data_IF_538808587478
#
_entry.id   IF_538808587478
#
_cell.length_a   1.000
_cell.length_b   1.000
_cell.length_c   1.000
_cell.angle_alpha   90.00
_cell.angle_beta   90.00
_cell.angle_gamma   90.00
#
_symmetry.space_group_name_H-M   'P 1'
#
loop_
_entity.id
_entity.type
_entity.pdbx_description
1 polymer ?
#
# COMPACT_ATOMS: atom_id res chain seq x y z
N UNK A 1 -17.03 -11.23 -3.44
CA UNK A 1 -15.76 -12.45 -3.18
C UNK A 1 -16.10 -13.01 -1.77
N UNK A 2 -16.42 -14.04 -1.57
CA UNK A 2 -16.76 -14.27 0.13
C UNK A 2 -15.32 -15.31 0.70
N UNK A 3 -14.95 -15.06 1.91
CA UNK A 3 -13.79 -15.83 2.32
C UNK A 3 -14.16 -15.70 3.71
N UNK A 4 -13.84 -16.94 4.53
CA UNK A 4 -13.91 -16.85 5.93
C UNK A 4 -13.71 -16.01 6.88
N UNK A 5 -14.16 -15.41 7.50
CA UNK A 5 -13.17 -14.76 9.15
C UNK A 5 -11.98 -15.33 9.43
N UNK A 6 -11.90 -16.24 9.37
CA UNK A 6 -9.93 -16.36 9.59
C UNK A 6 -9.39 -16.06 8.89
N UNK A 7 -9.67 -16.07 7.48
CA UNK A 7 -9.32 -15.76 6.25
C UNK A 7 -8.86 -14.45 6.24
N UNK A 8 -9.78 -13.63 6.64
CA UNK A 8 -9.68 -12.10 6.84
C UNK A 8 -8.94 -11.73 8.18
N UNK A 9 -9.13 -12.12 9.17
CA UNK A 9 -8.27 -11.84 9.98
C UNK A 9 -6.50 -11.93 9.53
N UNK A 10 -5.75 -13.24 8.92
CA UNK A 10 -4.57 -13.37 8.92
C UNK A 10 -4.21 -12.82 7.27
N UNK A 11 -5.01 -12.65 6.31
CA UNK A 11 -4.60 -12.69 4.84
C UNK A 11 -5.23 -11.42 4.47
N UNK A 12 -5.69 -10.14 4.91
CA UNK A 12 -6.88 -8.84 4.86
C UNK A 12 -6.54 -7.98 5.95
N UNK A 13 -5.83 -8.09 6.41
CA UNK A 13 -5.35 -6.72 7.43
C UNK A 13 -5.14 -5.36 6.64
N UNK A 14 -5.21 -4.47 7.45
CA UNK A 14 -5.45 -3.05 6.82
C UNK A 14 -3.72 -3.11 6.03
N UNK A 15 -3.38 -2.44 4.96
CA UNK A 15 -2.19 -1.72 4.16
C UNK A 15 -1.48 -3.54 4.27
N UNK A 16 -1.96 -4.56 3.75
CA UNK A 16 -1.63 -5.61 3.45
C UNK A 16 -2.08 -5.77 1.91
N UNK A 17 -1.36 -6.34 0.90
CA UNK A 17 -1.19 -6.20 -0.59
C UNK A 17 -1.58 -7.63 -1.47
N UNK A 18 -2.65 -8.01 -1.60
CA UNK A 18 -2.83 -9.25 -2.25
C UNK A 18 -3.36 -9.43 -3.68
N UNK A 19 -3.72 -10.12 -4.33
CA UNK A 19 -3.58 -10.80 -5.95
C UNK A 19 -5.22 -10.71 -5.84
N UNK A 20 -5.87 -8.92 -6.76
CA UNK A 20 -7.59 -10.26 -6.75
C UNK A 20 -7.75 -10.91 -8.03
N UNK A 21 -8.63 -11.87 -7.58
CA UNK A 21 -9.34 -12.61 -9.24
C UNK A 21 -8.21 -13.10 -9.77
N UNK A 22 -7.08 -14.10 -8.95
CA UNK A 22 -6.38 -14.70 -9.68
C UNK A 22 -5.17 -14.02 -11.04
N UNK A 23 -4.64 -13.01 -9.93
CA UNK A 23 -3.71 -12.09 -10.90
C UNK A 23 -4.24 -11.04 -11.55
N UNK A 24 -5.52 -10.90 -11.57
CA UNK A 24 -5.68 -9.27 -12.86
C UNK A 24 -5.67 -8.18 -12.29
N UNK A 25 -5.40 -7.85 -11.00
CA UNK A 25 -4.90 -6.77 -10.31
C UNK A 25 -4.33 -7.16 -8.93
N UNK A 26 -3.21 -6.25 -8.14
CA UNK A 26 -2.42 -6.28 -7.15
C UNK A 26 -3.46 -5.09 -6.45
N UNK A 27 -4.10 -5.40 -5.19
CA UNK A 27 -4.87 -4.39 -4.32
C UNK A 27 -3.78 -4.38 -3.16
N UNK A 28 -4.04 -3.56 -2.53
CA UNK A 28 -4.22 -2.52 -1.11
C UNK A 28 -5.16 -2.89 0.04
N UNK A 29 -5.51 -3.63 1.27
CA UNK A 29 -6.82 -3.41 1.93
C UNK A 29 -6.66 -1.90 2.68
N UNK A 30 -7.60 -1.25 2.42
CA UNK A 30 -7.55 0.23 2.52
C UNK A 30 -8.65 0.22 3.94
N UNK A 31 -9.75 -0.51 4.47
CA UNK A 31 -10.37 -0.47 5.33
C UNK A 31 -10.89 -1.93 5.81
N UNK A 32 -11.28 -2.34 6.70
CA UNK A 32 -12.03 -3.45 7.21
C UNK A 32 -13.18 -2.94 8.03
N UNK A 33 -14.57 -2.84 6.93
CA UNK A 33 -15.97 -2.51 7.89
C UNK A 33 -16.38 -4.02 8.68
N UNK A 34 -17.30 -3.75 9.27
CA UNK A 34 -17.76 -4.81 10.31
C UNK A 34 -18.73 -3.79 11.66
N UNK A 35 -19.30 -5.05 12.19
CA UNK A 35 -20.14 -4.56 13.07
C UNK A 35 -19.36 -4.56 14.61
N UNK A 36 -19.62 -3.40 15.39
CA UNK A 36 -19.06 -3.65 16.70
C UNK A 36 -19.28 -4.82 17.78
N UNK A 37 -18.73 -5.79 17.86
CA UNK A 37 -18.97 -7.04 18.39
C UNK A 37 -18.91 -6.37 20.39
N UNK A 38 -20.16 -6.32 20.81
CA UNK A 38 -20.42 -6.25 22.32
C UNK A 38 -20.42 -7.22 23.34
N UNK A 39 -20.43 -8.77 22.66
CA UNK A 39 -20.69 -9.73 23.16
C UNK A 39 -19.44 -10.24 24.03
N UNK A 40 -18.37 -9.64 23.05
CA UNK A 40 -17.41 -10.03 23.93
C UNK A 40 -16.03 -8.91 24.95
N UNK A 41 -16.01 -9.50 25.79
CA UNK A 41 -14.83 -8.49 26.68
C UNK A 41 -14.31 -7.65 26.18
N UNK A 42 -13.99 -6.68 25.79
CA UNK A 42 -13.06 -5.25 25.41
C UNK A 42 -12.23 -5.75 26.33
N UNK A 43 -12.46 -5.05 27.50
CA UNK A 43 -11.32 -5.43 28.45
C UNK A 43 -10.30 -6.67 28.71
N UNK A 44 -10.88 -7.77 28.86
CA UNK A 44 -10.62 -9.27 28.32
C UNK A 44 -9.50 -9.15 26.96
N UNK A 45 -10.00 -8.93 26.14
CA UNK A 45 -9.30 -9.29 24.41
C UNK A 45 -7.96 -7.73 24.79
N UNK A 46 -8.62 -7.10 25.28
CA UNK A 46 -7.19 -5.53 25.63
C UNK A 46 -6.23 -6.11 26.57
N UNK A 47 -6.03 -7.03 27.72
CA UNK A 47 -5.95 -7.18 28.15
C UNK A 47 -4.27 -8.42 28.01
N UNK A 48 -5.17 -9.47 26.99
CA UNK A 48 -4.68 -10.35 26.37
C UNK A 48 -3.88 -9.59 25.08
N UNK A 49 -3.71 -8.73 24.84
CA UNK A 49 -3.10 -7.84 23.38
C UNK A 49 -2.22 -7.37 24.53
N UNK A 50 -2.75 -6.89 25.56
CA UNK A 50 -1.42 -5.92 25.86
C UNK A 50 -0.01 -7.20 26.36
N UNK A 51 -0.51 -8.13 27.29
CA UNK A 51 0.41 -9.01 27.19
C UNK A 51 1.26 -9.30 25.79
N UNK A 52 0.78 -9.56 25.07
CA UNK A 52 2.20 -10.06 23.85
C UNK A 52 2.40 -8.63 23.49
N UNK A 53 2.01 -7.75 23.03
CA UNK A 53 2.48 -6.44 22.72
C UNK A 53 3.40 -6.08 23.64
N UNK A 54 3.22 -6.23 25.26
CA UNK A 54 4.27 -5.65 26.34
C UNK A 54 5.61 -6.50 26.01
N UNK A 55 5.75 -7.82 25.36
CA UNK A 55 6.90 -8.27 25.30
C UNK A 55 7.65 -7.76 23.66
N UNK A 56 7.26 -6.79 22.93
CA UNK A 56 7.80 -6.23 22.15
C UNK A 56 8.62 -4.53 22.68
N UNK A 57 9.78 -5.10 21.50
CA UNK A 57 10.30 -3.25 22.26
C UNK A 57 10.30 -2.08 21.86
N UNK A 58 10.13 -1.22 22.77
CA UNK A 58 9.44 0.13 22.68
C UNK A 58 9.21 1.17 21.85
N UNK A 59 9.97 0.88 21.22
CA UNK A 59 9.93 1.69 19.71
C UNK A 59 8.62 1.13 18.85
N UNK A 60 8.18 -0.06 18.90
CA UNK A 60 7.24 -0.77 18.26
C UNK A 60 6.11 -0.49 19.06
N UNK A 61 6.18 -0.58 20.71
CA UNK A 61 4.69 -0.42 21.45
C UNK A 61 3.90 0.84 21.24
N UNK A 62 5.05 2.23 20.93
CA UNK A 62 4.25 3.42 20.92
C UNK A 62 3.86 3.84 19.68
N UNK A 63 3.37 2.84 18.56
CA UNK A 63 2.21 2.49 18.10
C UNK A 63 0.71 1.86 18.31
N UNK A 64 0.58 1.49 19.56
CA UNK A 64 -0.72 1.39 19.90
C UNK A 64 -1.05 2.34 21.03
N UNK A 65 -2.66 3.24 21.03
CA UNK A 65 -2.70 3.68 21.85
C UNK A 65 -2.53 3.05 23.84
N UNK A 66 -2.54 3.59 24.36
CA UNK A 66 -2.63 3.40 26.03
C UNK A 66 -3.64 1.90 25.91
N UNK A 67 -3.60 0.90 26.38
CA UNK A 67 -4.14 -0.22 26.68
C UNK A 67 -5.65 -0.07 27.58
N UNK A 68 -4.70 1.02 28.77
CA UNK A 68 -5.75 0.99 29.94
C UNK A 68 -6.87 2.37 29.19
N UNK A 69 -7.12 2.88 28.11
CA UNK A 69 -7.81 3.60 27.25
C UNK A 69 -8.68 2.95 26.47
N UNK A 70 -9.69 2.29 27.08
CA UNK A 70 -10.52 0.80 26.35
C UNK A 70 -11.07 1.75 25.20
N UNK A 71 -11.58 3.21 25.64
CA UNK A 71 -12.73 3.85 24.50
C UNK A 71 -11.53 4.23 23.25
N UNK A 72 -9.91 4.24 23.29
CA UNK A 72 -9.51 4.26 21.79
C UNK A 72 -9.66 3.22 21.17
N UNK A 73 -10.36 2.20 21.74
CA UNK A 73 -10.08 0.70 20.63
C UNK A 73 -11.55 0.23 20.75
N UNK A 74 -11.86 -0.36 19.62
CA UNK A 74 -13.33 -1.34 19.15
C UNK A 74 -12.89 -2.96 19.23
N UNK A 75 -14.20 -3.62 19.57
CA UNK A 75 -13.69 -5.02 18.96
C UNK A 75 -14.83 -4.98 17.35
N UNK A 76 -14.23 -5.64 16.21
CA UNK A 76 -14.69 -5.24 15.52
C UNK A 76 -15.49 -6.63 15.08
N UNK A 77 -16.24 -7.33 14.18
CA UNK A 77 -17.00 -8.47 13.78
C UNK A 77 -16.69 -8.09 12.23
N UNK A 78 -15.88 -8.57 11.54
CA UNK A 78 -15.77 -8.09 9.95
C UNK A 78 -17.01 -8.56 9.36
N UNK A 79 -17.11 -7.83 8.69
CA UNK A 79 -18.25 -7.98 7.45
C UNK A 79 -18.12 -8.04 5.67
N UNK A 80 -17.06 -6.67 5.57
CA UNK A 80 -16.41 -6.41 4.36
C UNK A 80 -14.81 -6.00 4.73
N UNK A 81 -14.05 -6.72 3.46
CA UNK A 81 -13.03 -5.99 3.29
C UNK A 81 -12.78 -4.87 2.19
N UNK A 82 -12.57 -3.58 2.43
CA UNK A 82 -12.19 -2.23 1.17
C UNK A 82 -10.82 -2.39 1.02
N UNK A 83 -10.66 -2.78 -0.48
CA UNK A 83 -9.36 -2.36 -0.66
C UNK A 83 -9.50 -1.51 -1.97
N UNK A 84 -8.25 -1.12 -2.37
CA UNK A 84 -7.82 -0.24 -3.84
C UNK A 84 -6.35 -0.70 -4.13
N UNK A 85 -6.29 -0.70 -5.65
CA UNK A 85 -5.53 -0.93 -6.89
C UNK A 85 -4.69 -0.41 -6.57
N UNK A 86 -3.61 -1.53 -5.84
CA UNK A 86 -2.28 -1.14 -5.75
C UNK A 86 -0.71 -1.84 -6.26
N UNK A 87 0.35 -1.45 -6.81
CA UNK A 87 0.25 -0.18 -6.67
C UNK A 87 -0.34 0.62 -8.15
N UNK A 88 -0.72 1.79 -8.48
CA UNK A 88 -1.33 2.55 -9.46
C UNK A 88 -0.46 3.08 -10.33
N UNK A 89 0.62 1.71 -10.24
CA UNK A 89 1.55 2.37 -11.84
C UNK A 89 1.62 0.77 -12.57
N UNK A 90 1.59 1.66 -13.92
CA UNK A 90 1.10 0.62 -14.98
C UNK A 90 2.30 0.46 -16.42
N UNK A 91 2.84 -0.24 -16.84
CA UNK A 91 3.57 -0.37 -18.04
C UNK A 91 2.64 -0.68 -19.12
N UNK A 92 3.15 -0.04 -20.45
CA UNK A 92 2.71 -0.47 -21.75
C UNK A 92 3.16 -2.12 -22.22
N UNK A 93 2.51 -3.12 -22.85
CA UNK A 93 2.76 -4.25 -23.08
C UNK A 93 3.38 -4.12 -24.69
N UNK A 94 3.43 -3.07 -25.20
CA UNK A 94 3.95 -2.57 -26.71
C UNK A 94 5.36 -1.88 -26.32
N UNK A 95 5.59 -0.96 -25.91
CA UNK A 95 6.39 0.18 -25.82
C UNK A 95 7.37 0.74 -24.39
N UNK A 96 6.87 0.11 -23.81
CA UNK A 96 7.49 0.13 -22.28
C UNK A 96 7.30 0.97 -21.17
N UNK A 97 6.76 2.50 -22.21
CA UNK A 97 6.42 3.63 -21.42
C UNK A 97 5.19 3.27 -19.91
N UNK A 98 5.81 4.07 -19.16
CA UNK A 98 4.71 3.73 -17.67
C UNK A 98 4.13 4.60 -17.15
N UNK A 99 2.79 4.28 -17.20
CA UNK A 99 1.85 5.23 -16.35
C UNK A 99 1.54 5.35 -15.12
N UNK A 100 1.47 6.32 -14.18
CA UNK A 100 1.19 6.49 -13.10
C UNK A 100 0.27 7.50 -12.59
N UNK A 101 -0.88 6.89 -11.90
CA UNK A 101 -2.03 7.95 -11.40
C UNK A 101 -1.54 7.86 -9.95
N UNK A 102 -2.03 9.24 -9.23
CA UNK A 102 -1.89 9.61 -8.28
C UNK A 102 -2.80 9.47 -7.19
N UNK A 103 -4.39 8.93 -7.74
CA UNK A 103 -5.06 8.17 -6.61
C UNK A 103 -5.84 7.33 -7.56
N UNK A 104 -6.43 6.63 -6.78
CA UNK A 104 -7.44 5.52 -7.29
C UNK A 104 -8.50 6.18 -8.32
N UNK A 105 -9.00 7.17 -7.60
CA UNK A 105 -10.16 7.90 -8.42
C UNK A 105 -9.79 8.55 -9.88
N UNK A 106 -8.47 8.67 -9.75
CA UNK A 106 -7.64 9.30 -11.24
C UNK A 106 -7.67 7.97 -12.05
N UNK A 107 -7.50 6.66 -11.49
CA UNK A 107 -7.35 5.49 -12.41
C UNK A 107 -8.60 5.00 -12.89
N UNK A 108 -10.01 5.40 -11.89
CA UNK A 108 -11.33 5.10 -12.19
C UNK A 108 -11.73 6.12 -13.40
N UNK A 109 -11.29 7.16 -13.56
CA UNK A 109 -11.94 8.05 -14.37
C UNK A 109 -11.35 7.17 -15.58
N UNK A 110 -10.21 6.53 -15.86
CA UNK A 110 -9.41 6.32 -17.09
C UNK A 110 -10.86 5.27 -17.74
N UNK A 111 -11.55 5.04 -17.14
CA UNK A 111 -12.62 3.55 -17.86
C UNK A 111 -12.28 2.24 -17.57
N UNK A 112 -12.83 1.69 -18.38
CA UNK A 112 -12.52 -0.21 -18.22
C UNK A 112 -10.98 -0.18 -18.74
N UNK A 113 -10.88 0.00 -20.26
CA UNK A 113 -9.75 -0.31 -20.37
C UNK A 113 -8.13 0.77 -20.48
N UNK A 114 -6.85 0.34 -19.70
CA UNK A 114 -6.55 1.54 -19.95
C UNK A 114 -5.21 0.93 -21.37
N UNK A 115 -4.66 2.07 -22.12
CA UNK A 115 -4.29 2.01 -22.84
C UNK A 115 -3.02 2.82 -23.03
N UNK A 116 -2.26 2.76 -23.88
CA UNK A 116 -1.16 3.56 -24.08
C UNK A 116 -1.14 4.81 -25.07
N UNK A 117 -0.90 5.52 -24.47
CA UNK A 117 -1.25 7.21 -25.63
C UNK A 117 -0.43 7.40 -26.57
N UNK A 118 0.93 6.50 -26.77
CA UNK A 118 1.70 6.65 -27.58
C UNK A 118 1.61 5.44 -28.48
N UNK A 119 1.16 3.97 -28.59
CA UNK A 119 1.28 2.90 -29.47
C UNK A 119 -0.67 2.07 -29.60
N UNK A 120 -1.05 2.79 -28.52
CA UNK A 120 -2.86 2.01 -28.34
C UNK A 120 -2.72 0.82 -27.57
N UNK A 121 -1.59 0.38 -27.46
CA UNK A 121 -1.46 -1.49 -26.85
C UNK A 121 -2.24 -1.08 -25.39
N UNK A 122 -2.57 -2.42 -25.00
CA UNK A 122 -2.54 -2.55 -23.30
C UNK A 122 -1.66 -2.48 -22.34
N UNK A 123 -2.15 -1.62 -21.37
CA UNK A 123 -1.25 -1.87 -20.17
C UNK A 123 -1.44 -2.28 -19.03
N UNK A 124 -0.21 -2.80 -18.53
CA UNK A 124 -0.15 -4.41 -17.27
C UNK A 124 0.07 -3.11 -16.20
N UNK A 125 -0.17 -3.97 -15.27
CA UNK A 125 0.27 -3.26 -13.61
C UNK A 125 1.50 -3.88 -13.22
N UNK A 126 2.73 -2.74 -12.72
CA UNK A 126 3.83 -3.50 -12.48
C UNK A 126 3.78 -3.43 -11.11
N UNK A 127 4.29 -4.66 -10.79
CA UNK A 127 4.32 -5.85 -9.73
C UNK A 127 5.07 -5.26 -8.24
N UNK A 128 6.47 -4.35 -8.91
CA UNK A 128 7.13 -3.72 -7.97
C UNK A 128 7.25 -3.24 -6.92
N UNK A 129 7.04 -2.75 -5.81
CA UNK A 129 6.58 -2.09 -5.00
C UNK A 129 7.91 -1.68 -3.79
N UNK A 130 7.87 -0.49 -3.08
CA UNK A 130 9.04 -0.18 -2.17
C UNK A 130 8.47 -0.55 -0.78
N UNK A 131 9.20 -1.97 -0.23
CA UNK A 131 8.90 -1.72 1.32
C UNK A 131 10.30 -1.30 1.93
N UNK A 132 9.75 -0.20 3.07
CA UNK A 132 10.33 -0.16 4.19
C UNK A 132 10.87 -0.58 5.54
N UNK A 133 11.70 -0.42 6.12
CA UNK A 133 11.73 -1.37 7.48
C UNK A 133 10.79 -1.32 9.11
N UNK A 134 9.82 -0.12 8.66
CA UNK A 134 8.78 -0.11 8.96
C UNK A 134 7.79 -0.96 8.92
N UNK A 135 7.78 -1.78 7.63
CA UNK A 135 6.97 -2.72 7.32
C UNK A 135 5.55 -1.70 6.29
N UNK A 136 6.10 -0.21 5.51
CA UNK A 136 5.07 0.26 5.34
C UNK A 136 6.00 -0.22 3.56
N UNK A 137 4.53 -0.56 2.66
CA UNK A 137 4.90 -0.52 1.32
C UNK A 137 4.32 0.61 0.69
N UNK A 138 5.18 0.95 -0.11
CA UNK A 138 4.91 2.12 -0.81
C UNK A 138 5.03 1.84 -2.68
N UNK A 139 4.41 2.41 -3.66
CA UNK A 139 4.87 2.28 -4.94
C UNK A 139 6.33 2.68 -5.50
N UNK A 140 7.19 2.28 -6.13
CA UNK A 140 7.85 3.36 -7.38
C UNK A 140 7.28 4.14 -7.73
N UNK A 141 8.04 5.29 -7.32
CA UNK A 141 8.36 6.83 -8.19
C UNK A 141 8.40 6.95 -9.46
N UNK A 142 8.00 7.58 -10.64
CA UNK A 142 8.17 7.57 -12.02
C UNK A 142 9.07 9.08 -11.88
N UNK A 143 9.67 9.15 -12.37
CA UNK A 143 11.08 10.09 -12.26
C UNK A 143 10.60 10.66 -13.77
N UNK A 144 10.87 12.48 -13.86
CA UNK A 144 10.67 13.00 -15.15
C UNK A 144 11.92 13.47 -15.57
N UNK A 145 12.17 12.82 -16.94
CA UNK A 145 13.00 13.30 -18.05
C UNK A 145 12.75 14.76 -18.18
N UNK A 146 14.39 15.28 -18.12
CA UNK A 146 14.65 16.71 -17.87
C UNK A 146 13.79 17.49 -19.45
N UNK A 147 14.29 16.59 -20.48
CA UNK A 147 13.87 17.18 -21.95
C UNK A 147 12.26 16.69 -22.35
N UNK A 148 12.15 15.20 -22.53
CA UNK A 148 10.81 14.57 -22.36
C UNK A 148 9.53 14.52 -21.58
N UNK A 149 9.88 15.08 -20.21
CA UNK A 149 8.67 14.97 -18.93
C UNK A 149 8.82 13.39 -18.41
N UNK A 150 7.42 12.78 -17.89
CA UNK A 150 7.19 11.98 -17.21
C UNK A 150 6.89 10.13 -17.97
N UNK A 151 5.65 11.35 -19.25
CA UNK A 151 5.13 10.11 -20.39
C UNK A 151 5.83 9.35 -20.97
N UNK A 152 7.62 9.62 -21.63
CA UNK A 152 8.31 8.81 -21.87
C UNK A 152 9.43 7.63 -21.18
N UNK A 153 8.78 8.10 -20.03
CA UNK A 153 9.82 7.11 -19.15
C UNK A 153 9.28 5.77 -19.08
N UNK A 154 10.27 4.94 -18.96
CA UNK A 154 10.29 3.28 -18.69
C UNK A 154 10.80 2.36 -17.44
N UNK A 155 10.32 1.57 -17.04
CA UNK A 155 11.34 1.24 -16.01
C UNK A 155 12.13 -0.47 -17.10
N UNK A 156 14.08 0.22 -16.93
CA UNK A 156 14.70 -0.97 -17.30
C UNK A 156 14.63 -2.02 -16.12
N UNK A 157 14.33 -3.10 -15.96
CA UNK A 157 14.35 -4.34 -15.55
C UNK A 157 15.65 -5.43 -15.73
N UNK A 158 16.09 -4.92 -16.91
CA UNK A 158 16.96 -5.83 -17.82
C UNK A 158 16.24 -7.86 -17.53
N UNK A 159 15.25 -7.83 -17.57
CA UNK A 159 14.95 -9.22 -16.70
C UNK A 159 15.64 -9.71 -15.85
N UNK A 160 16.33 -8.42 -14.82
CA UNK A 160 17.11 -9.14 -13.66
C UNK A 160 16.15 -9.57 -12.27
N UNK A 161 16.53 -10.38 -11.87
CA UNK A 161 16.04 -10.55 -10.37
C UNK A 161 16.80 -9.69 -9.19
N UNK A 162 17.72 -8.46 -9.64
CA UNK A 162 18.10 -7.60 -8.38
C UNK A 162 18.08 -6.62 -8.75
N UNK A 163 16.90 -6.08 -8.00
CA UNK A 163 16.09 -4.80 -7.80
C UNK A 163 17.31 -3.19 -7.98
N UNK A 164 18.86 -3.75 -7.54
CA UNK A 164 19.92 -2.93 -7.67
C UNK A 164 20.50 -2.46 -9.28
N UNK A 165 19.93 -3.83 -10.31
CA UNK A 165 20.06 -3.13 -11.75
C UNK A 165 18.88 -2.50 -12.19
N UNK A 166 17.71 -1.90 -11.68
CA UNK A 166 17.01 -1.02 -12.33
C UNK A 166 17.03 0.13 -12.59
N UNK A 167 16.80 0.47 -13.26
CA UNK A 167 16.67 1.74 -14.07
C UNK A 167 15.81 2.22 -14.60
N UNK A 168 15.30 3.83 -14.19
CA UNK A 168 14.44 4.65 -14.92
C UNK A 168 15.16 5.08 -16.24
N UNK A 169 14.56 4.80 -17.19
CA UNK A 169 15.01 5.34 -18.57
C UNK A 169 14.20 6.16 -19.47
N UNK A 170 14.61 7.54 -19.92
CA UNK A 170 13.94 8.10 -20.75
C UNK A 170 13.94 7.27 -22.36
N UNK A 171 12.30 6.83 -22.90
CA UNK A 171 12.75 6.07 -24.26
C UNK A 171 13.00 6.95 -25.17
N UNK A 172 13.22 8.27 -25.41
CA UNK A 172 13.15 8.79 -26.07
C UNK A 172 14.94 9.66 -26.45
N UNK A 173 15.41 9.19 -25.33
CA UNK A 173 16.50 9.68 -25.16
C UNK A 173 17.36 8.11 -24.82
N UNK A 174 17.10 7.60 -24.39
CA UNK A 174 17.75 6.50 -24.43
C UNK A 174 18.46 6.62 -22.75
N UNK A 175 18.85 7.18 -22.70
CA UNK A 175 19.37 7.66 -21.55
C UNK A 175 18.88 7.56 -19.96
N UNK A 176 19.90 6.97 -19.38
CA UNK A 176 18.82 6.74 -17.46
C UNK A 176 18.74 8.00 -16.78
N UNK A 177 17.86 8.20 -15.93
CA UNK A 177 17.90 8.86 -14.90
C UNK A 177 18.56 8.89 -13.62
N UNK A 178 19.26 9.45 -13.27
CA UNK A 178 20.41 9.13 -12.34
C UNK A 178 19.48 9.70 -10.65
N UNK A 179 18.15 8.80 -10.63
CA UNK A 179 17.12 8.82 -9.71
C UNK A 179 17.25 7.68 -8.67
N UNK A 180 17.99 6.41 -9.26
CA UNK A 180 17.85 5.16 -8.60
C UNK A 180 16.27 4.78 -8.61
N UNK A 181 15.73 3.93 -8.44
CA UNK A 181 14.26 3.41 -7.76
C UNK A 181 13.40 4.42 -6.96
N UNK A 182 14.49 5.69 -6.16
CA UNK A 182 13.77 6.62 -5.67
C UNK A 182 13.11 5.94 -4.62
N UNK A 183 13.91 5.60 -3.69
CA UNK A 183 13.40 5.10 -2.46
C UNK A 183 13.01 6.23 -0.90
N UNK A 184 12.31 6.58 -1.68
CA UNK A 184 12.24 7.53 -0.59
C UNK A 184 10.65 7.41 0.31
N UNK A 185 10.79 6.94 1.25
CA UNK A 185 9.89 6.36 2.23
C UNK A 185 9.01 8.12 3.10
N UNK A 186 7.95 8.77 2.48
CA UNK A 186 7.87 9.81 3.48
C UNK A 186 6.72 9.02 4.34
N UNK A 187 7.17 7.82 4.83
CA UNK A 187 6.75 7.44 6.18
C UNK A 187 7.38 8.46 7.25
N UNK A 188 6.24 9.28 8.03
CA UNK A 188 6.62 10.14 9.04
C UNK A 188 7.65 9.77 10.03
N UNK A 189 7.85 8.30 10.14
CA UNK A 189 8.73 7.95 10.84
C UNK A 189 10.44 8.28 10.50
N UNK A 190 10.23 8.82 9.51
CA UNK A 190 11.96 8.96 9.05
C UNK A 190 12.66 10.22 9.68
N UNK A 191 11.98 11.26 10.82
CA UNK A 191 12.48 12.14 11.63
C UNK A 191 11.45 12.96 12.59
N UNK A 192 10.97 11.77 13.43
CA UNK A 192 10.11 12.60 14.68
C UNK A 192 10.77 12.07 15.98
N UNK A 193 11.41 12.58 17.04
CA UNK A 193 10.86 14.32 17.81
C UNK A 193 9.52 14.63 17.00
N UNK A 194 8.48 13.85 17.99
CA UNK A 194 6.81 13.88 17.28
C UNK A 194 6.18 15.80 17.46
N UNK A 195 6.02 16.22 16.55
CA UNK A 195 5.01 16.96 16.70
C UNK A 195 3.76 17.08 16.02
N UNK A 196 2.86 16.66 16.23
CA UNK A 196 1.69 17.02 15.73
C UNK A 196 1.00 16.26 14.30
N UNK A 197 0.13 16.47 14.06
CA UNK A 197 -1.01 15.76 12.79
C UNK A 197 -1.10 14.45 12.57
N UNK A 198 -1.89 14.36 13.79
CA UNK A 198 -3.31 13.08 13.35
C UNK A 198 -4.47 13.81 13.61
N UNK A 199 -5.12 14.39 12.85
CA UNK A 199 -6.98 14.86 12.67
C UNK A 199 -7.19 14.06 11.64
N UNK A 200 -8.07 13.56 12.40
CA UNK A 200 -9.35 13.06 10.91
C UNK A 200 -8.89 11.63 10.13
N UNK A 201 -8.96 10.51 10.76
CA UNK A 201 -9.77 9.04 10.26
C UNK A 201 -9.38 7.89 11.04
N UNK A 202 -8.68 8.00 12.18
CA UNK A 202 -9.04 7.00 13.26
C UNK A 202 -9.57 7.23 14.73
N UNK A 203 -10.13 7.53 14.91
CA UNK A 203 -10.54 7.47 16.47
C UNK A 203 -11.15 5.89 17.24
N UNK A 204 -10.85 5.46 16.91
CA UNK A 204 -10.31 3.92 17.27
C UNK A 204 -9.79 2.81 16.89
N UNK A 205 -8.51 2.19 17.30
CA UNK A 205 -8.04 0.50 16.70
C UNK A 205 -8.76 -0.08 16.75
N UNK A 206 -9.05 -0.95 15.67
CA UNK A 206 -10.03 -2.04 15.34
C UNK A 206 -9.06 -3.14 16.25
N UNK A 207 -9.40 -3.63 16.93
CA UNK A 207 -9.07 -5.29 17.21
C UNK A 207 -10.23 -6.05 17.03
N UNK A 208 -9.66 -6.98 15.87
CA UNK A 208 -10.11 -8.29 15.33
C UNK A 208 -10.52 -9.36 16.10
N UNK A 209 -11.70 -10.17 16.37
CA UNK A 209 -11.27 -11.72 17.03
C UNK A 209 -12.72 -11.87 16.82
N UNK A 210 -12.66 -12.92 17.00
CA UNK A 210 -14.31 -14.03 16.32
C UNK A 210 -14.61 -14.28 17.79
#
# INVERSE_FOLDING_TARGET
MDRGKIQVLFHFLPGKTFDWEKGIAICKVSEIEGNENKTISKKYVLEEAAKVIGGWPQERRRFFPDFKNTDSYILVEPERVIADVFPLLFECKGCKRVKQFTSAQDFRNQGNTLTCNKCGQAMIQIHHVLVHECGEVAPLYVPSCSVHGKDDMMLDDRGSQTYSNFKWVCKVCNNPVNTGLNRSCTCTYKNLKIKEWFRQSIDRVVLIYL
#
